data_IF_437089315070
#
_entry.id   IF_437089315070
#
_cell.length_a   1.000
_cell.length_b   1.000
_cell.length_c   1.000
_cell.angle_alpha   90.00
_cell.angle_beta   90.00
_cell.angle_gamma   90.00
#
_symmetry.space_group_name_H-M   'P 1'
#
loop_
_entity.id
_entity.type
_entity.pdbx_description
1 polymer ?
#
# COMPACT_ATOMS: atom_id res chain seq x y z
N UNK A 1 -24.29 -10.52 -13.20
CA UNK A 1 -23.35 -10.14 -12.30
C UNK A 1 -23.09 -8.40 -12.51
N UNK A 2 -23.22 -8.06 -11.50
CA UNK A 2 -22.03 -6.70 -11.32
C UNK A 2 -20.59 -7.04 -11.14
N UNK A 3 -19.86 -6.75 -12.36
CA UNK A 3 -18.38 -6.55 -11.88
C UNK A 3 -17.74 -5.35 -11.61
N UNK A 4 -17.97 -5.18 -10.38
CA UNK A 4 -17.13 -3.76 -10.23
C UNK A 4 -15.70 -3.94 -10.51
N UNK A 5 -14.99 -2.99 -10.90
CA UNK A 5 -13.58 -3.07 -11.19
C UNK A 5 -12.79 -2.68 -10.21
N UNK A 6 -12.40 -3.21 -9.18
CA UNK A 6 -11.44 -2.70 -7.90
C UNK A 6 -10.28 -1.73 -8.36
N UNK A 7 -9.75 -0.60 -8.19
CA UNK A 7 -8.14 -0.28 -8.32
C UNK A 7 -7.51 -0.39 -7.26
N UNK A 8 -6.27 -1.14 -7.35
CA UNK A 8 -5.45 -0.80 -6.10
C UNK A 8 -4.24 -0.17 -6.98
N UNK A 9 -3.40 0.57 -5.50
CA UNK A 9 -2.29 1.16 -5.60
C UNK A 9 -1.63 1.18 -4.26
N UNK A 10 -0.05 1.26 -4.32
CA UNK A 10 0.43 1.23 -3.81
C UNK A 10 0.72 2.76 -2.63
N UNK A 11 0.46 2.71 -1.79
CA UNK A 11 0.91 3.75 -1.09
C UNK A 11 1.09 4.21 -0.12
N UNK A 12 2.49 4.94 0.51
CA UNK A 12 2.94 5.27 1.76
C UNK A 12 2.42 6.66 2.84
N UNK A 13 2.55 5.77 4.18
CA UNK A 13 2.03 6.55 5.21
C UNK A 13 3.41 7.61 5.66
N UNK A 14 2.45 8.46 5.71
CA UNK A 14 3.85 9.71 5.85
C UNK A 14 3.09 10.70 6.81
N UNK A 15 2.42 10.37 7.48
CA UNK A 15 1.65 11.06 9.02
C UNK A 15 2.48 11.11 10.26
N UNK A 16 2.57 12.27 10.34
CA UNK A 16 3.07 12.35 11.86
C UNK A 16 1.96 11.45 12.84
N UNK A 17 2.70 10.40 13.42
CA UNK A 17 2.03 9.39 14.19
C UNK A 17 1.34 7.99 13.85
N UNK A 18 1.47 8.27 12.36
CA UNK A 18 0.96 6.47 11.85
C UNK A 18 2.21 5.65 11.89
N UNK A 19 1.87 4.56 11.99
CA UNK A 19 3.10 3.61 11.28
C UNK A 19 3.85 4.25 10.06
N UNK A 20 5.14 4.29 9.95
CA UNK A 20 5.69 4.22 9.03
C UNK A 20 5.59 2.73 7.86
N UNK A 21 5.69 3.04 6.74
CA UNK A 21 5.48 2.02 5.84
C UNK A 21 4.45 2.31 4.45
N UNK A 22 4.49 1.19 3.93
CA UNK A 22 3.93 1.19 2.58
C UNK A 22 2.16 0.53 3.16
N UNK A 23 1.34 0.66 2.52
CA UNK A 23 0.09 -0.19 2.22
C UNK A 23 -0.41 -0.16 0.89
N UNK A 24 -1.17 -0.88 0.50
CA UNK A 24 -2.02 -1.12 -0.86
C UNK A 24 -3.59 -0.46 -0.32
N UNK A 25 -4.01 0.49 -0.87
CA UNK A 25 -5.08 1.38 -1.34
C UNK A 25 -6.28 0.71 -2.09
N UNK A 26 -7.37 0.53 -1.56
CA UNK A 26 -7.99 0.28 -2.88
C UNK A 26 -9.35 1.38 -3.38
N UNK A 27 -9.51 1.94 -4.18
CA UNK A 27 -10.90 2.88 -4.62
C UNK A 27 -12.28 2.85 -4.00
N UNK A 28 -12.31 1.14 -3.17
CA UNK A 28 -13.26 1.14 -2.59
C UNK A 28 -13.36 2.10 -1.16
N UNK A 29 -14.95 2.67 -1.19
CA UNK A 29 -15.28 3.55 0.07
C UNK A 29 -14.94 2.81 0.78
N UNK A 30 -15.67 1.68 0.90
CA UNK A 30 -15.95 0.81 2.37
C UNK A 30 -15.22 0.03 2.77
N UNK A 31 -14.00 0.66 2.11
CA UNK A 31 -12.54 -0.75 2.76
C UNK A 31 -12.24 -0.53 3.96
N UNK A 32 -12.92 -1.69 5.05
CA UNK A 32 -12.57 -1.61 6.55
C UNK A 32 -11.59 -1.94 6.33
N UNK A 33 -10.36 -2.31 5.74
CA UNK A 33 -8.87 -2.84 6.64
C UNK A 33 -7.94 -1.56 5.22
N UNK A 34 -8.50 -0.36 4.94
CA UNK A 34 -7.37 0.61 4.78
C UNK A 34 -6.63 1.28 5.88
N UNK A 35 -5.39 0.79 4.79
CA UNK A 35 -4.11 1.21 5.70
C UNK A 35 -3.50 -0.16 6.31
N UNK A 36 -4.21 -0.65 6.88
CA UNK A 36 -3.68 -1.70 7.34
C UNK A 36 -3.58 -2.74 7.12
N UNK A 37 -3.84 -3.00 5.54
CA UNK A 37 -4.04 -4.55 4.62
C UNK A 37 -3.95 -5.98 6.19
N UNK A 38 -4.08 -6.23 7.00
CA UNK A 38 -3.91 -6.97 7.75
C UNK A 38 -5.10 -8.20 7.08
N UNK A 39 -5.16 -9.80 7.78
CA UNK A 39 -5.82 -10.63 7.66
C UNK A 39 -7.53 -10.14 8.09
N UNK A 40 -8.68 -10.15 7.83
CA UNK A 40 -8.98 -11.01 6.29
C UNK A 40 -8.60 -10.00 5.01
N UNK A 41 -7.84 -9.39 4.89
CA UNK A 41 -7.49 -8.38 4.00
C UNK A 41 -6.92 -9.12 2.78
N UNK A 42 -7.55 -9.14 1.27
CA UNK A 42 -6.82 -10.32 0.61
C UNK A 42 -5.67 -8.97 0.16
N UNK A 43 -5.94 -7.76 0.51
CA UNK A 43 -4.58 -6.97 0.01
C UNK A 43 -3.60 -6.68 0.59
N UNK A 44 -2.21 -6.84 0.35
CA UNK A 44 -1.14 -6.85 1.15
C UNK A 44 0.04 -6.38 0.27
N UNK A 45 0.74 -5.65 1.41
CA UNK A 45 2.41 -5.16 0.52
C UNK A 45 2.86 -5.88 -0.34
N UNK A 46 3.05 -7.41 0.09
CA UNK A 46 4.36 -8.14 -0.71
C UNK A 46 3.83 -8.42 -2.24
N UNK A 47 2.29 -7.92 -2.90
CA UNK A 47 1.73 -7.68 -4.41
C UNK A 47 3.01 -6.70 -4.99
N UNK A 48 3.17 -5.77 -4.22
CA UNK A 48 3.82 -4.95 -4.84
C UNK A 48 6.24 -4.64 -4.20
N UNK A 49 6.12 -6.20 -4.01
CA UNK A 49 7.22 -6.01 -3.12
C UNK A 49 8.80 -5.49 -4.39
N UNK A 50 8.16 -5.57 -5.14
CA UNK A 50 9.19 -5.08 -6.54
C UNK A 50 9.52 -3.62 -6.33
N UNK A 51 7.83 -3.12 -6.56
CA UNK A 51 7.99 -0.94 -6.33
C UNK A 51 8.64 -0.74 -5.03
N UNK A 52 8.24 -1.65 -3.89
CA UNK A 52 9.03 -1.32 -2.78
C UNK A 52 10.12 -1.38 -2.95
N UNK A 53 10.94 -2.10 -2.89
CA UNK A 53 12.27 -2.23 -3.22
C UNK A 53 13.03 -1.49 -3.95
N UNK A 54 12.24 -1.31 -5.03
CA UNK A 54 13.17 0.08 -6.10
C UNK A 54 12.67 1.23 -5.43
N UNK A 55 11.86 1.70 -4.53
CA UNK A 55 11.16 3.12 -4.03
C UNK A 55 12.29 3.03 -2.46
N UNK A 56 12.82 2.08 -1.76
CA UNK A 56 13.95 2.16 -0.77
C UNK A 56 15.14 2.14 -1.50
N UNK A 57 15.60 1.66 -2.63
CA UNK A 57 16.92 1.77 -2.98
C UNK A 57 17.05 3.15 -3.42
N UNK A 58 16.09 3.79 -4.47
CA UNK A 58 16.23 5.01 -4.99
C UNK A 58 16.16 5.98 -3.60
N UNK A 59 15.30 5.58 -2.60
CA UNK A 59 15.67 6.29 -1.24
C UNK A 59 17.12 6.79 -0.69
N UNK A 60 17.40 5.41 -0.29
CA UNK A 60 18.82 5.14 -0.22
C UNK A 60 20.27 5.82 -0.64
N UNK A 61 20.09 5.76 -2.46
CA UNK A 61 20.83 6.26 -3.22
C UNK A 61 20.89 8.21 -2.41
N UNK A 62 19.18 9.00 -2.73
CA UNK A 62 19.22 9.95 -2.16
C UNK A 62 19.64 10.43 -0.75
N UNK A 63 19.82 9.89 -0.31
CA UNK A 63 20.16 9.77 1.52
C UNK A 63 21.74 9.88 1.47
N UNK A 64 22.41 8.64 0.29
CA UNK A 64 24.03 9.21 0.63
C UNK A 64 25.34 10.23 -0.20
#
# INVERSE_FOLDING_TARGET
>A
MVQESVQIRLRRSSGFGRPKGYFVQCNQLDCQYVEENKPPCPLHTDMFADEIRAADEARRERAS
#
